data_IF_861045832748
#
_entry.id   IF_861045832748
#
_cell.length_a   1.000
_cell.length_b   1.000
_cell.length_c   1.000
_cell.angle_alpha   90.00
_cell.angle_beta   90.00
_cell.angle_gamma   90.00
#
_symmetry.space_group_name_H-M   'P 1'
#
loop_
_entity.id
_entity.type
_entity.pdbx_description
1 polymer ?
#
# COMPACT_ATOMS: atom_id res chain seq x y z
N UNK A 1 12.38 16.21 22.36
CA UNK A 1 12.95 15.34 22.75
C UNK A 1 13.72 14.33 21.96
N UNK A 2 14.78 14.57 22.04
CA UNK A 2 15.96 14.01 21.27
C UNK A 2 16.29 12.68 21.75
N UNK A 3 16.07 11.51 21.71
CA UNK A 3 16.53 9.97 22.36
C UNK A 3 17.99 9.80 22.07
N UNK A 4 18.72 9.66 23.39
CA UNK A 4 19.52 9.32 23.21
C UNK A 4 19.78 7.47 23.96
N UNK A 5 19.58 6.94 22.91
CA UNK A 5 20.09 5.10 23.13
C UNK A 5 20.75 4.86 22.18
N UNK A 6 22.18 4.80 22.43
CA UNK A 6 22.94 3.43 22.14
C UNK A 6 22.76 2.86 23.63
N UNK A 7 21.94 1.80 24.13
CA UNK A 7 22.79 1.30 25.43
C UNK A 7 23.67 0.40 24.38
N UNK A 8 25.18 0.30 25.24
CA UNK A 8 25.97 -0.29 25.31
C UNK A 8 25.59 -1.57 25.78
N UNK A 9 26.11 -2.68 25.20
CA UNK A 9 26.18 -4.12 25.47
C UNK A 9 26.42 -3.70 27.15
N UNK A 10 25.68 -4.18 28.44
CA UNK A 10 25.42 -3.89 29.76
C UNK A 10 26.65 -3.64 30.52
N UNK A 11 28.15 -3.12 30.12
CA UNK A 11 29.29 -3.98 30.62
C UNK A 11 29.79 -2.53 30.91
N UNK A 12 29.74 -1.56 30.06
CA UNK A 12 30.04 -0.24 30.37
C UNK A 12 29.00 0.92 30.49
N UNK A 13 29.38 1.62 31.63
CA UNK A 13 28.55 2.76 32.34
C UNK A 13 29.08 3.71 31.57
N UNK A 14 28.28 5.10 30.81
CA UNK A 14 29.00 5.91 30.12
C UNK A 14 29.41 6.96 31.08
N UNK A 15 30.56 7.54 30.46
CA UNK A 15 31.65 8.72 31.38
C UNK A 15 31.46 9.94 31.10
N UNK A 16 31.69 10.55 31.61
CA UNK A 16 31.26 12.04 31.33
C UNK A 16 31.94 12.77 30.07
N UNK A 17 32.98 12.24 29.85
CA UNK A 17 34.03 12.55 28.69
C UNK A 17 33.42 11.57 27.31
N UNK A 18 32.72 10.77 27.31
CA UNK A 18 32.94 9.81 26.20
C UNK A 18 31.79 10.72 25.06
N UNK A 19 32.44 10.94 23.85
CA UNK A 19 31.82 11.63 22.76
C UNK A 19 30.67 10.83 22.56
N UNK A 20 29.68 11.66 22.45
CA UNK A 20 28.35 11.31 22.15
C UNK A 20 28.49 11.63 20.84
N UNK A 21 27.83 10.38 19.58
CA UNK A 21 27.33 10.80 18.35
C UNK A 21 26.31 10.58 17.91
N UNK A 22 25.04 11.62 17.54
CA UNK A 22 23.62 11.57 17.13
C UNK A 22 24.09 10.48 15.90
N UNK A 23 23.33 9.31 15.69
CA UNK A 23 23.39 8.09 14.84
C UNK A 23 21.92 7.62 14.08
N UNK A 24 21.31 7.52 13.11
CA UNK A 24 19.97 6.73 12.64
C UNK A 24 20.65 5.35 12.96
N UNK A 25 19.48 4.79 13.41
CA UNK A 25 19.54 3.75 13.37
C UNK A 25 18.38 3.39 12.15
N UNK A 26 18.83 1.99 11.44
CA UNK A 26 18.31 1.48 10.41
C UNK A 26 16.65 1.04 10.83
N UNK A 27 15.62 1.46 10.06
CA UNK A 27 13.92 0.55 10.33
C UNK A 27 14.11 -0.57 10.57
N UNK A 28 13.24 -1.06 11.63
CA UNK A 28 12.92 -2.27 11.43
C UNK A 28 12.34 -3.10 10.16
N UNK A 29 12.79 -4.40 9.97
CA UNK A 29 12.05 -4.79 8.41
C UNK A 29 11.11 -5.59 9.60
N UNK A 30 9.93 -6.10 8.60
CA UNK A 30 8.82 -6.77 9.25
C UNK A 30 9.20 -8.29 9.55
N UNK A 31 10.17 -8.69 9.18
CA UNK A 31 11.15 -10.42 9.28
C UNK A 31 11.81 -10.35 11.09
N UNK A 32 12.02 -8.94 11.42
CA UNK A 32 12.62 -8.42 12.74
C UNK A 32 11.97 -8.63 13.28
N UNK A 33 10.64 -7.33 13.35
CA UNK A 33 9.30 -7.13 14.33
C UNK A 33 9.12 -8.76 14.40
N UNK A 34 8.61 -9.41 13.37
CA UNK A 34 7.74 -10.31 13.87
C UNK A 34 9.24 -11.70 14.69
N UNK A 35 10.29 -11.34 14.61
CA UNK A 35 10.84 -12.27 15.36
C UNK A 35 10.78 -12.09 16.72
N UNK A 36 10.98 -10.12 17.15
CA UNK A 36 10.84 -9.62 18.40
C UNK A 36 9.47 -9.83 18.80
N UNK A 37 8.46 -9.55 18.26
CA UNK A 37 6.56 -9.86 18.82
C UNK A 37 6.79 -11.39 18.98
N UNK A 38 7.94 -12.26 18.36
CA UNK A 38 7.63 -14.31 18.94
C UNK A 38 8.54 -14.52 20.25
N UNK A 39 9.46 -13.28 20.67
CA UNK A 39 10.34 -13.69 21.78
C UNK A 39 9.35 -12.92 23.06
N UNK A 40 8.20 -12.10 23.07
CA UNK A 40 8.06 -10.87 24.01
C UNK A 40 6.78 -11.43 23.77
N UNK A 41 6.01 -10.87 25.04
CA UNK A 41 4.62 -10.68 25.72
C UNK A 41 4.15 -9.35 24.79
N UNK A 42 4.68 -8.92 23.48
CA UNK A 42 3.92 -7.84 22.40
C UNK A 42 2.57 -7.86 22.24
N UNK A 43 1.89 -9.22 21.85
CA UNK A 43 0.42 -9.12 21.90
C UNK A 43 -0.34 -8.70 23.01
N UNK A 44 0.04 -9.52 24.20
CA UNK A 44 -0.43 -8.25 25.67
C UNK A 44 -0.37 -7.36 25.67
N UNK A 45 0.85 -6.52 25.56
CA UNK A 45 1.73 -5.64 25.83
C UNK A 45 0.61 -4.59 24.46
N UNK A 46 0.06 -4.62 23.56
CA UNK A 46 -0.06 -3.63 22.62
C UNK A 46 -1.73 -3.88 22.78
N UNK A 47 -2.02 -5.00 23.75
CA UNK A 47 -3.64 -4.75 23.69
C UNK A 47 -4.43 -6.12 22.68
N UNK A 48 -3.70 -6.03 21.54
CA UNK A 48 -4.07 -7.28 20.41
C UNK A 48 -4.62 -8.17 20.75
N UNK A 49 -4.34 -8.58 22.44
CA UNK A 49 -4.84 -10.18 22.48
C UNK A 49 -6.58 -9.57 22.72
N UNK A 50 -7.20 -8.24 23.08
CA UNK A 50 -8.75 -7.94 23.22
C UNK A 50 -9.19 -7.48 21.92
N UNK A 51 -8.46 -6.89 20.58
CA UNK A 51 -9.17 -6.85 19.59
C UNK A 51 -9.58 -8.45 19.35
N UNK A 52 -10.99 -8.78 19.04
CA UNK A 52 -12.10 -9.87 18.54
C UNK A 52 -11.25 -10.70 17.32
N UNK A 53 -10.53 -11.36 17.76
CA UNK A 53 -10.46 -12.86 17.32
C UNK A 53 -9.23 -13.51 17.78
N UNK A 54 -9.90 -14.65 18.74
CA UNK A 54 -8.91 -15.79 19.10
C UNK A 54 -7.91 -16.66 18.08
N UNK A 55 -8.42 -16.28 17.36
CA UNK A 55 -7.62 -17.66 16.02
C UNK A 55 -6.51 -16.63 14.99
N UNK A 56 -6.24 -15.25 14.98
CA UNK A 56 -5.56 -14.58 14.27
C UNK A 56 -4.01 -15.01 14.40
N UNK A 57 -3.25 -15.56 13.14
CA UNK A 57 -1.99 -16.10 13.28
C UNK A 57 -1.02 -14.84 13.94
N UNK A 58 -0.47 -14.95 14.32
CA UNK A 58 1.07 -13.73 15.13
C UNK A 58 1.67 -12.88 13.92
N UNK A 59 1.84 -13.66 12.73
CA UNK A 59 2.03 -12.92 11.60
C UNK A 59 1.50 -11.73 10.99
N UNK A 60 0.21 -12.39 10.63
CA UNK A 60 -1.08 -11.02 10.57
C UNK A 60 -0.80 -9.69 11.27
N UNK A 61 -0.95 -10.30 12.48
CA UNK A 61 -0.97 -9.30 13.64
C UNK A 61 0.11 -8.54 13.49
N UNK A 62 1.23 -8.72 13.18
CA UNK A 62 2.65 -7.90 12.87
C UNK A 62 2.48 -7.65 11.53
N UNK A 63 2.27 -7.88 10.65
CA UNK A 63 1.92 -7.80 9.49
C UNK A 63 1.26 -6.19 9.44
N UNK A 64 0.30 -6.77 9.88
CA UNK A 64 -0.94 -5.27 10.66
C UNK A 64 -0.53 -4.35 11.15
N UNK A 65 0.07 -4.58 12.30
CA UNK A 65 0.93 -3.51 13.02
C UNK A 65 1.82 -2.90 12.48
N UNK A 66 2.70 -3.71 11.33
CA UNK A 66 3.77 -3.25 10.42
C UNK A 66 3.39 -1.46 9.57
N UNK A 67 2.29 -2.04 8.82
CA UNK A 67 1.60 -1.11 8.24
C UNK A 67 0.94 -0.28 8.86
N UNK A 68 0.79 -0.02 9.75
CA UNK A 68 0.42 1.27 10.50
C UNK A 68 1.91 1.60 11.36
N UNK A 69 3.01 1.67 11.89
CA UNK A 69 3.43 2.21 12.60
C UNK A 69 5.15 2.11 11.73
N UNK A 70 5.38 1.29 10.64
CA UNK A 70 6.37 2.00 9.59
C UNK A 70 7.72 1.31 9.73
N UNK A 71 7.79 0.12 10.40
CA UNK A 71 9.25 -0.21 10.64
C UNK A 71 9.93 0.51 12.36
N UNK A 72 8.97 1.55 12.83
CA UNK A 72 8.80 2.52 14.21
C UNK A 72 9.08 1.20 15.18
N UNK A 73 9.85 0.67 15.92
CA UNK A 73 10.01 0.05 16.87
C UNK A 73 8.92 0.74 18.24
N UNK A 74 8.71 1.69 18.49
CA UNK A 74 8.22 2.60 19.22
C UNK A 74 6.45 2.84 18.87
N UNK A 75 6.23 2.93 17.76
CA UNK A 75 5.16 2.81 17.19
C UNK A 75 4.36 1.33 16.99
N UNK A 76 5.26 0.30 16.81
CA UNK A 76 5.03 -0.63 16.86
C UNK A 76 4.65 -1.82 18.35
N UNK A 77 4.92 -0.50 19.10
CA UNK A 77 4.69 -1.33 20.87
C UNK A 77 3.96 -0.59 21.29
N UNK A 78 3.02 -0.08 20.60
CA UNK A 78 1.69 1.12 20.67
C UNK A 78 0.20 0.36 21.02
N UNK A 79 -0.71 0.71 21.23
CA UNK A 79 -1.99 -0.23 20.93
C UNK A 79 -2.43 0.77 19.93
N UNK A 80 -3.13 -0.18 18.80
CA UNK A 80 -3.74 0.11 17.24
C UNK A 80 -4.61 1.31 17.33
N UNK A 81 -5.18 1.14 17.86
CA UNK A 81 -5.91 2.10 18.06
C UNK A 81 -6.33 3.99 18.03
N UNK A 82 -4.56 3.58 19.57
CA UNK A 82 -4.09 5.34 19.41
C UNK A 82 -3.15 5.62 18.55
N UNK A 83 -2.72 4.96 17.29
CA UNK A 83 -1.62 4.96 16.45
C UNK A 83 -2.21 5.27 15.42
N UNK A 84 -3.72 4.64 15.31
CA UNK A 84 -4.67 5.37 14.18
C UNK A 84 -4.78 6.73 14.50
N UNK A 85 -5.70 7.22 15.80
CA UNK A 85 -6.00 8.05 15.87
C UNK A 85 -5.07 9.30 16.07
N UNK A 86 -4.33 8.99 16.28
CA UNK A 86 -2.93 9.84 16.07
C UNK A 86 -2.55 10.34 14.24
N UNK A 87 -2.07 9.35 14.07
CA UNK A 87 -2.08 9.47 12.42
C UNK A 87 -2.73 10.69 11.83
N UNK A 88 -4.32 9.98 12.13
CA UNK A 88 -5.45 10.87 11.25
C UNK A 88 -5.27 11.90 11.75
N UNK A 89 -4.80 12.61 13.19
CA UNK A 89 -4.94 13.90 13.77
C UNK A 89 -3.36 14.48 13.15
N UNK A 90 -2.39 14.24 13.33
CA UNK A 90 -1.31 14.63 12.72
C UNK A 90 -1.35 15.09 11.21
N UNK A 91 -2.13 13.99 10.37
CA UNK A 91 -2.62 14.11 8.70
C UNK A 91 -3.57 14.95 8.43
N UNK A 92 -4.64 15.58 9.24
CA UNK A 92 -5.39 17.09 9.45
C UNK A 92 -4.55 18.09 9.11
N UNK A 93 -3.47 18.02 10.30
CA UNK A 93 -2.60 18.90 10.28
C UNK A 93 -1.96 19.30 9.28
N UNK A 94 -2.08 18.91 8.56
CA UNK A 94 -0.89 18.84 7.07
C UNK A 94 -1.66 19.39 6.63
N UNK A 95 -1.02 21.16 5.94
CA UNK A 95 -1.67 21.81 4.59
C UNK A 95 -1.09 21.33 3.72
N UNK A 96 -2.01 21.96 2.34
CA UNK A 96 -1.36 21.18 0.96
C UNK A 96 0.17 21.29 0.59
N UNK A 97 0.79 22.69 0.98
CA UNK A 97 2.13 23.28 1.30
C UNK A 97 2.85 22.59 2.04
N UNK A 98 2.41 21.98 2.99
CA UNK A 98 3.22 21.02 4.53
C UNK A 98 3.31 19.62 3.91
N UNK A 99 2.43 18.84 2.83
CA UNK A 99 1.90 17.95 2.35
C UNK A 99 3.48 17.39 1.94
N UNK A 100 4.09 18.32 1.19
CA UNK A 100 5.18 18.68 -0.38
C UNK A 100 6.56 18.52 0.92
N UNK A 101 6.58 19.17 1.97
CA UNK A 101 7.56 19.32 2.86
C UNK A 101 8.12 17.80 3.82
N UNK A 102 6.40 17.53 3.97
CA UNK A 102 6.30 15.93 4.48
C UNK A 102 6.91 14.78 3.70
N UNK A 103 6.68 14.99 2.34
CA UNK A 103 7.83 13.51 1.89
C UNK A 103 8.85 13.88 1.25
N UNK A 104 9.42 15.41 1.36
CA UNK A 104 10.92 15.98 0.12
C UNK A 104 11.63 16.54 1.38
N UNK A 105 11.58 16.66 2.57
CA UNK A 105 12.54 17.80 3.01
C UNK A 105 13.82 16.26 3.28
N UNK A 106 15.25 16.56 2.54
CA UNK A 106 16.14 15.67 2.64
C UNK A 106 17.24 16.47 3.90
N UNK A 107 16.91 17.64 4.41
CA UNK A 107 17.39 18.05 5.75
C UNK A 107 17.24 17.58 6.89
N UNK A 108 17.42 17.73 7.88
CA UNK A 108 17.64 17.41 9.40
C UNK A 108 16.96 18.34 9.73
N UNK A 109 16.09 19.11 9.78
CA UNK A 109 15.25 20.12 10.44
C UNK A 109 14.36 20.08 10.81
N UNK A 110 14.06 20.34 12.13
CA UNK A 110 12.93 19.78 12.75
C UNK A 110 11.71 20.89 12.12
N UNK A 111 10.77 20.38 11.31
CA UNK A 111 9.84 21.13 11.10
C UNK A 111 8.95 21.60 12.30
N UNK A 112 8.13 23.11 12.42
CA UNK A 112 7.61 23.73 13.54
C UNK A 112 5.84 22.46 13.95
N UNK A 113 5.67 22.48 12.58
CA UNK A 113 4.64 21.12 12.53
C UNK A 113 4.77 20.12 13.05
N UNK A 114 3.88 19.29 13.99
CA UNK A 114 4.31 17.53 14.29
C UNK A 114 4.57 16.67 13.70
N UNK A 115 4.80 17.24 11.90
CA UNK A 115 4.90 16.62 10.58
C UNK A 115 6.09 15.52 10.74
N UNK A 116 7.11 15.63 11.45
CA UNK A 116 8.06 15.15 11.64
C UNK A 116 7.66 13.73 12.50
N UNK A 117 6.88 13.02 12.83
CA UNK A 117 6.06 12.11 13.73
C UNK A 117 5.73 11.48 12.83
N UNK A 118 5.18 11.73 11.63
CA UNK A 118 4.97 11.03 10.35
C UNK A 118 5.70 10.18 9.70
N UNK A 119 7.26 11.06 9.79
CA UNK A 119 8.40 10.59 9.01
C UNK A 119 9.35 9.85 9.70
N UNK A 120 10.59 8.71 9.06
CA UNK A 120 11.67 8.45 9.64
C UNK A 120 12.86 8.27 9.40
N UNK A 121 14.11 9.35 9.95
CA UNK A 121 15.31 8.80 9.55
C UNK A 121 15.83 7.49 8.82
N UNK A 122 16.47 7.31 7.56
CA UNK A 122 17.35 6.36 6.45
C UNK A 122 18.37 6.93 6.45
N UNK A 123 19.39 5.88 6.03
CA UNK A 123 20.52 6.53 5.89
C UNK A 123 20.35 5.95 4.46
N UNK A 124 21.81 6.76 3.38
CA UNK A 124 21.64 6.41 1.68
C UNK A 124 22.62 4.99 1.35
N UNK A 125 22.99 4.13 2.55
CA UNK A 125 23.32 2.77 2.39
C UNK A 125 24.17 2.31 3.63
N UNK A 126 23.39 0.89 3.63
CA UNK A 126 23.48 0.59 5.10
C UNK A 126 24.87 -0.08 5.16
N UNK A 127 25.78 -0.38 4.30
CA UNK A 127 27.07 -0.88 4.09
C UNK A 127 28.24 0.25 4.84
N UNK A 128 27.76 1.61 4.70
CA UNK A 128 28.62 2.63 4.59
C UNK A 128 28.65 3.12 6.10
N UNK A 129 29.50 2.48 7.06
CA UNK A 129 29.61 3.61 8.31
C UNK A 129 29.39 5.24 8.42
N UNK A 130 30.13 5.70 7.71
CA UNK A 130 29.89 7.23 8.19
C UNK A 130 28.17 7.55 7.31
N UNK A 131 27.45 7.00 6.92
CA UNK A 131 25.95 6.94 6.64
C UNK A 131 25.40 7.08 7.97
N UNK A 132 25.84 6.66 9.02
CA UNK A 132 25.03 6.33 10.08
C UNK A 132 25.08 7.53 11.27
N UNK A 133 26.02 8.55 10.93
CA UNK A 133 26.40 9.74 11.91
C UNK A 133 26.77 10.63 10.73
N UNK A 134 26.77 10.74 9.64
CA UNK A 134 26.72 11.67 9.03
C UNK A 134 25.30 12.12 8.31
N UNK A 135 25.17 13.61 8.89
CA UNK A 135 24.01 14.20 8.01
C UNK A 135 23.74 13.98 6.49
N UNK A 136 24.98 14.03 5.89
CA UNK A 136 24.66 14.79 4.43
C UNK A 136 23.88 13.01 3.82
N UNK A 137 24.25 11.99 4.49
CA UNK A 137 23.42 10.68 3.96
C UNK A 137 21.99 10.45 4.33
N UNK A 138 21.58 11.26 5.20
CA UNK A 138 20.47 11.02 5.69
C UNK A 138 19.55 11.28 5.16
N UNK A 139 18.29 10.63 4.76
CA UNK A 139 17.28 10.77 4.26
C UNK A 139 15.89 10.81 4.89
N UNK A 140 14.56 11.39 4.83
CA UNK A 140 13.56 11.36 5.77
C UNK A 140 12.31 10.77 4.59
N UNK A 141 12.09 9.67 5.24
CA UNK A 141 10.93 9.08 4.22
C UNK A 141 9.65 8.59 5.51
N UNK A 142 8.21 9.10 4.87
CA UNK A 142 7.36 8.80 5.50
C UNK A 142 7.70 6.50 4.48
N UNK A 143 7.25 5.28 6.07
CA UNK A 143 7.53 4.28 5.90
C UNK A 143 5.90 3.68 6.61
N UNK A 144 5.18 4.24 7.01
CA UNK A 144 3.52 3.57 7.87
C UNK A 144 2.51 3.78 6.17
N UNK A 145 2.36 2.58 5.84
CA UNK A 145 1.56 2.29 4.90
C UNK A 145 -0.14 3.50 5.08
N UNK A 146 -0.05 3.28 6.57
CA UNK A 146 -1.76 3.69 6.95
C UNK A 146 -1.13 5.38 6.60
N UNK A 147 0.13 5.96 7.01
CA UNK A 147 -0.14 7.50 6.68
C UNK A 147 0.12 8.09 5.32
N UNK A 148 0.54 7.10 4.13
CA UNK A 148 1.18 7.27 3.00
C UNK A 148 -0.47 7.30 2.54
N UNK A 149 -1.88 6.30 2.91
CA UNK A 149 -2.98 6.21 2.64
C UNK A 149 -3.92 7.51 2.59
N UNK A 150 -3.85 7.99 4.55
CA UNK A 150 -4.05 9.12 4.41
C UNK A 150 -3.93 10.46 3.54
N UNK A 151 -2.39 10.79 3.69
CA UNK A 151 -1.90 11.68 2.78
C UNK A 151 -1.82 10.87 1.24
N UNK A 152 -2.16 10.04 0.71
CA UNK A 152 -2.19 9.90 -0.60
C UNK A 152 -3.77 10.43 -1.35
N UNK A 153 -4.31 11.03 -0.53
CA UNK A 153 -5.72 11.51 -0.78
C UNK A 153 -5.59 13.35 -1.08
N UNK A 154 -4.57 13.47 -0.39
CA UNK A 154 -4.06 15.30 -0.37
C UNK A 154 -2.89 15.51 -1.23
N UNK A 155 -1.70 14.25 -1.64
CA UNK A 155 -0.78 14.69 -2.66
C UNK A 155 -1.42 14.09 -3.74
N UNK A 156 -0.66 14.68 -4.85
CA UNK A 156 -0.43 14.77 -6.47
C UNK A 156 0.15 13.64 -6.60
N UNK A 157 -0.34 12.76 -8.17
CA UNK A 157 0.07 11.50 -8.74
C UNK A 157 1.31 11.86 -8.88
N UNK A 158 2.45 13.07 -9.27
CA UNK A 158 3.66 13.23 -9.74
C UNK A 158 4.58 12.71 -8.36
N UNK A 159 3.74 13.28 -7.34
CA UNK A 159 4.43 13.25 -5.90
C UNK A 159 4.44 11.39 -5.40
N UNK A 160 3.18 11.28 -5.76
CA UNK A 160 3.07 9.59 -5.58
C UNK A 160 3.78 8.66 -5.84
N UNK A 161 4.33 8.87 -7.46
CA UNK A 161 4.90 7.95 -8.47
C UNK A 161 6.59 8.38 -7.73
N UNK A 162 7.20 9.49 -7.21
CA UNK A 162 8.22 9.83 -6.47
C UNK A 162 7.92 8.41 -5.28
N UNK A 163 7.31 8.91 -4.67
CA UNK A 163 7.17 7.93 -3.18
C UNK A 163 7.53 6.04 -3.65
N UNK A 164 6.49 6.12 -4.96
CA UNK A 164 6.88 4.63 -5.31
C UNK A 164 8.77 4.41 -5.57
N UNK A 165 8.98 4.96 -6.40
CA UNK A 165 10.40 5.11 -7.51
C UNK A 165 11.38 4.97 -5.78
N UNK A 166 11.43 6.05 -4.88
CA UNK A 166 11.95 5.78 -4.16
C UNK A 166 11.68 4.12 -2.88
N UNK A 167 10.31 3.79 -2.72
CA UNK A 167 10.60 2.73 -2.24
C UNK A 167 10.95 1.42 -2.45
N UNK A 168 10.53 1.61 -4.91
CA UNK A 168 11.60 0.62 -5.19
C UNK A 168 12.74 0.14 -5.22
N UNK A 169 13.42 1.83 -4.74
CA UNK A 169 14.96 2.05 -5.16
C UNK A 169 15.45 1.53 -3.89
N UNK A 170 15.13 1.57 -2.54
CA UNK A 170 15.10 1.29 -1.08
C UNK A 170 14.69 -0.47 -0.81
N UNK A 171 13.62 -1.08 -1.37
CA UNK A 171 13.27 -2.39 -1.54
C UNK A 171 12.06 -2.21 -0.06
N UNK A 172 11.97 -0.57 0.06
CA UNK A 172 10.81 -0.81 1.46
C UNK A 172 10.05 -1.76 1.54
N UNK A 173 9.69 -1.93 2.54
CA UNK A 173 8.37 -2.62 3.28
C UNK A 173 7.13 -2.05 3.15
N UNK A 174 7.00 -0.72 2.16
CA UNK A 174 5.79 -0.27 2.44
C UNK A 174 6.15 -0.39 0.57
N UNK A 175 6.53 -0.63 -0.36
CA UNK A 175 6.87 -0.44 -1.89
C UNK A 175 5.15 -0.99 -2.36
N UNK A 176 4.66 -1.87 -2.17
CA UNK A 176 3.53 -2.77 -2.62
C UNK A 176 2.09 -1.66 -2.42
N UNK A 177 2.21 -1.02 -0.65
CA UNK A 177 0.98 -0.14 -0.23
C UNK A 177 1.35 1.03 -1.36
N UNK A 178 2.68 1.64 -1.52
CA UNK A 178 2.78 2.73 -2.86
C UNK A 178 2.54 2.76 -3.73
N UNK A 179 2.61 1.74 -4.71
CA UNK A 179 2.13 1.51 -5.61
C UNK A 179 0.69 1.28 -5.68
N UNK A 180 0.04 0.25 -4.95
CA UNK A 180 -1.61 0.03 -4.89
C UNK A 180 -1.99 1.49 -4.72
N UNK A 181 -1.59 2.24 -3.98
CA UNK A 181 -2.20 3.59 -3.61
C UNK A 181 -1.84 4.80 -4.94
N UNK A 182 -1.01 4.80 -5.53
CA UNK A 182 -0.53 5.37 -6.71
C UNK A 182 -1.58 4.86 -7.84
N UNK A 183 -2.00 3.47 -8.54
CA UNK A 183 -2.89 3.01 -9.15
C UNK A 183 -4.48 3.95 -8.57
N UNK A 184 -4.66 3.78 -7.37
CA UNK A 184 -6.02 4.31 -7.08
C UNK A 184 -6.56 5.72 -7.48
N UNK A 185 -5.22 6.00 -6.97
CA UNK A 185 -5.20 7.76 -7.31
C UNK A 185 -5.28 8.28 -9.16
N UNK A 186 -4.64 7.59 -9.34
CA UNK A 186 -3.88 7.60 -11.15
C UNK A 186 -5.69 7.23 -11.64
N UNK A 187 -6.34 6.21 -11.13
CA UNK A 187 -7.92 6.10 -11.53
C UNK A 187 -8.52 7.29 -11.14
N UNK A 188 -8.36 7.62 -10.16
CA UNK A 188 -9.23 9.39 -9.35
C UNK A 188 -9.19 10.06 -9.91
N UNK A 189 -7.88 10.63 -10.66
CA UNK A 189 -7.22 11.53 -11.35
C UNK A 189 -7.91 11.81 -13.14
N UNK A 190 -8.15 10.52 -13.46
CA UNK A 190 -7.83 9.81 -14.96
C UNK A 190 -9.40 10.19 -15.44
N UNK A 191 -10.38 10.61 -14.90
CA UNK A 191 -11.80 11.02 -15.53
C UNK A 191 -11.66 12.52 -16.24
N UNK A 192 -11.08 13.45 -14.87
CA UNK A 192 -11.36 14.51 -15.01
C UNK A 192 -10.21 15.05 -16.08
N UNK A 193 -8.89 14.37 -16.10
CA UNK A 193 -8.42 14.66 -17.07
C UNK A 193 -8.18 14.18 -18.62
N UNK A 194 -9.42 13.80 -18.65
CA UNK A 194 -10.14 13.08 -19.99
C UNK A 194 -9.32 12.27 -20.87
N UNK A 195 -8.31 11.11 -19.62
CA UNK A 195 -7.26 10.15 -19.90
C UNK A 195 -8.43 8.85 -19.30
N UNK A 196 -7.95 7.91 -20.04
CA UNK A 196 -7.81 6.12 -19.42
C UNK A 196 -6.88 5.83 -18.45
N UNK A 197 -7.58 5.23 -18.05
CA UNK A 197 -6.10 3.99 -16.95
C UNK A 197 -6.41 2.79 -17.69
N UNK A 198 -4.79 2.46 -18.43
CA UNK A 198 -4.59 1.34 -19.50
C UNK A 198 -4.20 0.40 -18.46
N UNK A 199 -4.65 -0.89 -18.79
CA UNK A 199 -4.24 -2.18 -17.99
C UNK A 199 -3.57 -2.84 -19.06
N UNK A 200 -2.70 -3.21 -19.40
CA UNK A 200 -1.74 -3.91 -20.81
C UNK A 200 -2.18 -5.57 -20.41
N UNK A 201 -2.75 -6.37 -20.94
CA UNK A 201 -2.33 -7.80 -20.61
C UNK A 201 -1.55 -8.43 -21.29
N UNK A 202 -0.74 -9.67 -20.84
CA UNK A 202 0.24 -10.44 -20.83
C UNK A 202 -0.09 -11.02 -22.21
N UNK A 203 0.60 -10.84 -23.37
CA UNK A 203 0.91 -11.58 -24.58
C UNK A 203 -0.25 -12.95 -24.36
N UNK A 204 -0.53 -13.13 -25.81
CA UNK A 204 -1.60 -14.46 -25.49
C UNK A 204 -2.97 -14.45 -24.53
N UNK A 205 -3.24 -13.19 -23.93
CA UNK A 205 -4.55 -13.61 -23.15
C UNK A 205 -5.69 -13.12 -24.49
N UNK A 206 -7.22 -13.27 -23.87
CA UNK A 206 -8.02 -13.52 -24.33
C UNK A 206 -8.84 -11.67 -24.79
N UNK A 207 -8.19 -10.80 -23.91
CA UNK A 207 -7.93 -9.71 -23.62
C UNK A 207 -6.39 -8.85 -24.06
N UNK A 208 -6.43 -8.17 -25.21
CA UNK A 208 -5.44 -7.21 -25.18
C UNK A 208 -4.50 -5.64 -24.20
N UNK A 209 -5.96 -5.41 -23.65
CA UNK A 209 -6.02 -4.27 -22.40
C UNK A 209 -7.25 -4.01 -22.05
N UNK A 210 -7.26 -3.58 -20.65
CA UNK A 210 -8.48 -2.75 -20.15
C UNK A 210 -8.12 -1.84 -20.13
N UNK A 211 -9.69 -1.11 -19.80
CA UNK A 211 -9.46 0.04 -19.96
C UNK A 211 -10.53 0.44 -18.47
N UNK A 212 -10.10 1.54 -17.65
CA UNK A 212 -10.64 2.11 -16.62
C UNK A 212 -10.54 3.56 -16.61
N UNK A 213 -12.12 3.89 -16.81
CA UNK A 213 -12.52 5.66 -16.71
C UNK A 213 -13.82 5.69 -16.48
N UNK A 214 -13.84 5.84 -15.11
CA UNK A 214 -14.94 6.33 -14.13
C UNK A 214 -15.09 7.50 -14.06
N UNK A 215 -16.27 8.13 -13.84
CA UNK A 215 -16.80 9.16 -13.05
C UNK A 215 -16.52 9.13 -11.46
N UNK A 216 -16.81 8.37 -10.94
CA UNK A 216 -16.75 8.30 -9.25
C UNK A 216 -15.65 7.14 -9.08
N UNK A 217 -15.15 7.82 -7.63
CA UNK A 217 -14.60 6.80 -7.39
C UNK A 217 -14.94 7.14 -5.54
N UNK A 218 -14.88 5.77 -4.98
CA UNK A 218 -15.57 5.81 -3.91
C UNK A 218 -14.06 4.96 -2.31
N UNK A 219 -14.17 5.40 -1.24
CA UNK A 219 -14.02 4.53 -0.50
C UNK A 219 -14.30 4.20 0.39
N UNK A 220 -14.76 2.81 1.06
CA UNK A 220 -15.60 2.45 2.27
C UNK A 220 -15.14 1.33 2.35
N UNK A 221 -16.41 1.13 3.71
CA UNK A 221 -15.87 -0.59 4.80
C UNK A 221 -14.42 -0.55 5.72
N UNK A 222 -14.34 -0.38 6.69
CA UNK A 222 -13.56 0.02 7.86
C UNK A 222 -12.57 -1.01 8.19
N UNK A 223 -13.47 -2.65 7.72
CA UNK A 223 -12.86 -3.65 8.37
C UNK A 223 -13.29 -4.69 7.64
N UNK A 224 -13.06 -6.01 7.10
CA UNK A 224 -13.46 -7.19 6.48
C UNK A 224 -15.30 -7.59 6.14
N UNK A 225 -15.69 -7.03 7.49
CA UNK A 225 -17.34 -7.16 7.49
C UNK A 225 -18.28 -6.43 6.49
N UNK A 226 -17.81 -4.93 6.84
CA UNK A 226 -17.90 -4.00 6.38
C UNK A 226 -17.59 -3.69 4.77
N UNK A 227 -16.94 -4.57 4.53
CA UNK A 227 -16.58 -4.36 2.44
C UNK A 227 -17.86 -4.73 1.72
N UNK A 228 -17.97 -6.17 1.92
CA UNK A 228 -19.02 -6.85 0.98
C UNK A 228 -19.79 -6.04 1.04
N UNK A 229 -21.01 -5.47 1.89
CA UNK A 229 -21.79 -5.15 2.02
C UNK A 229 -21.78 -3.82 0.92
N UNK A 230 -20.56 -3.26 0.63
CA UNK A 230 -20.31 -2.24 -0.31
C UNK A 230 -20.41 -2.63 -1.40
N UNK A 231 -20.32 -4.16 -1.66
CA UNK A 231 -20.28 -4.33 -3.22
C UNK A 231 -21.60 -4.49 -3.66
N UNK A 232 -22.77 -5.12 -2.76
CA UNK A 232 -24.22 -5.26 -3.22
C UNK A 232 -24.80 -3.77 -3.25
N UNK A 233 -24.12 -2.67 -3.25
CA UNK A 233 -24.98 -1.21 -3.33
C UNK A 233 -23.54 -0.51 -4.42
N UNK A 234 -22.96 -0.85 -5.39
CA UNK A 234 -22.01 -0.37 -5.48
C UNK A 234 -22.71 0.17 -6.90
N UNK A 235 -22.01 1.09 -7.32
CA UNK A 235 -23.11 2.07 -8.61
C UNK A 235 -22.48 1.65 -9.82
N UNK A 236 -22.81 1.67 -10.72
CA UNK A 236 -22.52 1.43 -12.36
C UNK A 236 -21.65 2.94 -12.55
N UNK A 237 -20.23 2.58 -13.15
CA UNK A 237 -19.05 3.53 -13.86
C UNK A 237 -18.40 3.95 -11.90
N UNK A 238 -18.07 3.02 -10.77
CA UNK A 238 -17.57 3.38 -9.74
C UNK A 238 -16.43 2.58 -9.83
N UNK A 239 -15.12 2.97 -9.32
CA UNK A 239 -13.93 2.43 -9.07
C UNK A 239 -13.84 2.31 -7.51
N UNK A 240 -14.29 1.18 -6.65
CA UNK A 240 -14.86 1.07 -5.21
C UNK A 240 -13.39 0.72 -4.85
N UNK A 241 -12.68 1.09 -3.73
CA UNK A 241 -11.69 0.13 -3.29
C UNK A 241 -12.39 0.79 -1.44
N UNK A 242 -11.44 -0.56 -1.04
CA UNK A 242 -11.95 -0.55 0.30
C UNK A 242 -10.94 0.30 1.56
N UNK A 243 -11.06 0.82 2.40
CA UNK A 243 -11.17 1.70 3.43
C UNK A 243 -10.66 0.95 4.47
N UNK A 244 -10.43 -0.35 4.39
CA UNK A 244 -9.54 -1.55 4.88
C UNK A 244 -8.52 -2.28 3.93
N UNK A 245 -7.13 -1.25 4.35
CA UNK A 245 -6.19 -2.29 4.02
C UNK A 245 -5.67 -3.57 3.97
N UNK A 246 -6.28 -4.09 4.52
CA UNK A 246 -6.16 -5.66 4.88
C UNK A 246 -7.32 -6.39 4.49
N UNK A 247 -8.53 -6.00 3.66
CA UNK A 247 -9.14 -6.89 3.20
C UNK A 247 -8.50 -7.77 1.93
N UNK A 248 -9.06 -8.82 2.05
CA UNK A 248 -8.52 -9.99 1.78
C UNK A 248 -8.54 -10.18 -0.08
N UNK A 249 -7.63 -11.32 -1.07
CA UNK A 249 -8.20 -11.46 -2.40
C UNK A 249 -8.39 -10.16 -3.18
N UNK A 250 -8.80 -9.11 -2.93
CA UNK A 250 -8.76 -7.98 -3.81
C UNK A 250 -8.68 -7.06 -3.31
N UNK A 251 -8.20 -5.60 -4.12
CA UNK A 251 -8.09 -3.98 -3.47
C UNK A 251 -8.73 -3.42 -4.22
N UNK A 252 -9.35 -3.54 -5.39
CA UNK A 252 -10.72 -2.95 -5.72
C UNK A 252 -11.56 -3.33 -6.99
N UNK A 253 -12.95 -2.57 -7.25
CA UNK A 253 -13.91 -3.64 -7.63
C UNK A 253 -13.95 -1.97 -9.06
N UNK A 254 -14.19 -2.64 -10.28
CA UNK A 254 -14.58 -1.15 -11.09
C UNK A 254 -15.33 -2.02 -12.05
N UNK A 255 -16.41 -1.31 -13.11
CA UNK A 255 -16.81 -1.62 -14.21
C UNK A 255 -15.81 -0.70 -15.35
N UNK A 256 -15.45 -1.80 -16.49
CA UNK A 256 -14.14 -1.26 -17.18
C UNK A 256 -14.75 -1.44 -19.11
N UNK A 257 -13.89 -1.30 -19.51
CA UNK A 257 -14.07 -1.74 -21.33
C UNK A 257 -12.60 -3.10 -21.25
N UNK A 258 -13.01 -4.01 -21.89
CA UNK A 258 -12.10 -4.95 -22.31
C UNK A 258 -11.96 -5.24 -23.55
N UNK A 259 -11.02 -5.03 -24.20
CA UNK A 259 -10.74 -4.70 -26.06
C UNK A 259 -10.02 -6.16 -25.85
N UNK A 260 -11.01 -7.28 -26.88
CA UNK A 260 -10.58 -8.63 -27.05
C UNK A 260 -9.16 -8.66 -27.88
N UNK A 261 -8.31 -9.24 -27.81
CA UNK A 261 -7.44 -9.40 -28.70
C UNK A 261 -7.73 -9.96 -30.34
N UNK A 262 -7.21 -9.06 -31.01
CA UNK A 262 -6.98 -9.08 -32.71
C UNK A 262 -8.35 -8.41 -33.38
N UNK A 263 -9.64 -7.92 -32.55
CA UNK A 263 -10.62 -7.28 -32.80
C UNK A 263 -10.55 -6.12 -32.19
N UNK A 264 -11.26 -5.00 -33.02
CA UNK A 264 -11.35 -3.54 -32.51
C UNK A 264 -12.92 -3.80 -31.14
N UNK A 265 -13.86 -5.32 -31.42
CA UNK A 265 -14.43 -5.01 -30.16
C UNK A 265 -14.21 -4.89 -28.54
N UNK A 266 -14.87 -3.92 -27.85
CA UNK A 266 -15.06 -4.25 -26.59
C UNK A 266 -15.84 -4.97 -26.08
N UNK A 267 -15.51 -5.31 -24.54
CA UNK A 267 -17.03 -5.62 -23.58
C UNK A 267 -16.97 -5.13 -22.23
N UNK A 268 -17.98 -4.21 -21.32
CA UNK A 268 -18.17 -3.83 -20.08
C UNK A 268 -17.91 -5.24 -19.63
N UNK A 269 -16.78 -4.54 -18.60
CA UNK A 269 -16.94 -5.95 -17.26
C UNK A 269 -17.07 -5.71 -16.16
N UNK A 270 -17.11 -6.10 -15.29
CA UNK A 270 -16.44 -5.84 -13.83
C UNK A 270 -14.88 -7.00 -13.60
N UNK A 271 -14.31 -5.78 -12.89
CA UNK A 271 -12.72 -6.33 -12.22
C UNK A 271 -13.03 -6.61 -11.15
N UNK A 272 -12.57 -7.88 -10.52
CA UNK A 272 -12.21 -7.42 -9.55
C UNK A 272 -10.55 -7.01 -9.20
N UNK A 273 -10.15 -6.24 -8.94
CA UNK A 273 -8.85 -5.97 -9.00
C UNK A 273 -8.10 -6.39 -7.71
N UNK A 274 -6.42 -6.68 -7.91
CA UNK A 274 -6.11 -7.17 -7.01
C UNK A 274 -4.45 -6.80 -7.92
N UNK A 275 -4.08 -5.82 -7.01
CA UNK A 275 -2.58 -4.99 -7.12
C UNK A 275 -1.81 -5.82 -6.22
N UNK A 276 -0.64 -5.88 -6.81
CA UNK A 276 0.81 -6.38 -6.34
C UNK A 276 1.98 -6.06 -6.79
N UNK A 277 3.11 -6.03 -6.05
CA UNK A 277 4.69 -5.88 -6.58
C UNK A 277 5.41 -7.73 -6.30
N UNK A 278 4.53 -8.77 -5.89
CA UNK A 278 4.89 -9.60 -5.94
C UNK A 278 4.99 -10.62 -7.22
N UNK A 279 5.95 -11.40 -7.38
CA UNK A 279 5.44 -12.48 -8.91
C UNK A 279 4.63 -13.93 -8.51
N UNK A 280 3.96 -13.48 -7.81
CA UNK A 280 3.17 -14.66 -7.31
C UNK A 280 1.85 -14.85 -6.30
N UNK A 281 0.85 -15.31 -6.25
CA UNK A 281 -0.19 -15.23 -5.61
C UNK A 281 -1.15 -16.56 -6.01
N UNK A 282 -1.94 -16.83 -5.11
CA UNK A 282 -2.34 -17.77 -4.20
C UNK A 282 -3.94 -17.42 -4.37
N UNK A 283 -4.72 -17.82 -5.75
CA UNK A 283 -5.71 -17.75 -5.83
C UNK A 283 -6.76 -18.46 -4.97
N UNK A 284 -7.86 -18.02 -4.64
CA UNK A 284 -8.75 -18.21 -3.39
C UNK A 284 -10.40 -18.08 -3.91
N UNK A 285 -10.73 -19.64 -4.33
CA UNK A 285 -12.10 -20.09 -4.75
C UNK A 285 -13.02 -19.21 -3.56
N UNK A 286 -12.70 -19.57 -2.44
CA UNK A 286 -13.93 -19.58 -1.55
C UNK A 286 -14.13 -18.20 -1.51
N UNK A 287 -12.70 -17.18 -1.76
CA UNK A 287 -13.16 -15.76 -1.41
C UNK A 287 -13.87 -14.78 -2.73
N UNK A 288 -13.66 -15.76 -3.84
CA UNK A 288 -13.91 -14.77 -5.42
C UNK A 288 -15.41 -15.05 -5.16
N UNK A 289 -15.88 -17.02 -4.24
CA UNK A 289 -17.44 -16.96 -4.00
C UNK A 289 -18.05 -16.03 -3.78
N UNK A 290 -17.59 -15.45 -2.29
CA UNK A 290 -18.14 -14.35 -1.39
C UNK A 290 -18.18 -13.36 -1.73
N UNK A 291 -17.19 -13.02 -2.97
CA UNK A 291 -17.43 -11.86 -3.63
C UNK A 291 -18.46 -11.91 -4.62
N UNK A 292 -18.87 -12.61 -5.29
CA UNK A 292 -19.97 -13.06 -5.92
C UNK A 292 -21.30 -13.02 -5.54
N UNK A 293 -21.43 -13.87 -4.54
CA UNK A 293 -22.65 -13.76 -3.61
C UNK A 293 -22.91 -12.40 -3.53
N UNK A 294 -22.32 -11.21 -2.47
CA UNK A 294 -22.81 -10.15 -2.64
C UNK A 294 -22.94 -9.57 -4.48
N UNK A 295 -22.25 -9.71 -4.76
CA UNK A 295 -21.84 -8.62 -6.17
C UNK A 295 -23.63 -9.22 -6.86
N UNK A 296 -23.77 -10.53 -6.89
CA UNK A 296 -25.27 -11.34 -7.17
C UNK A 296 -26.40 -10.21 -6.64
N UNK A 297 -26.61 -9.84 -5.63
CA UNK A 297 -27.00 -9.29 -5.04
C UNK A 297 -27.36 -7.40 -5.33
N UNK A 298 -26.68 -6.96 -6.18
CA UNK A 298 -27.00 -5.65 -7.01
C UNK A 298 -27.00 -6.08 -8.71
N UNK A 299 -28.11 -5.35 -8.33
CA UNK A 299 -29.07 -5.65 -9.65
C UNK A 299 -28.89 -5.05 -10.56
N UNK A 300 -27.78 -3.87 -10.65
CA UNK A 300 -27.31 -3.25 -11.93
C UNK A 300 -26.26 -4.21 -12.27
N UNK A 301 -25.38 -4.68 -11.75
CA UNK A 301 -24.07 -5.27 -11.83
C UNK A 301 -23.95 -7.17 -12.15
N UNK A 302 -25.18 -7.43 -11.46
CA UNK A 302 -25.26 -9.13 -11.33
C UNK A 302 -24.76 -9.72 -12.27
N UNK A 303 -25.62 -9.61 -13.77
CA UNK A 303 -25.85 -10.35 -15.21
C UNK A 303 -24.04 -9.27 -15.95
N UNK A 304 -23.47 -9.00 -15.36
CA UNK A 304 -22.33 -8.15 -16.40
C UNK A 304 -21.02 -9.40 -16.14
N UNK A 305 -20.34 -9.99 -16.78
CA UNK A 305 -19.22 -10.60 -16.77
C UNK A 305 -18.67 -10.53 -16.19
N UNK A 306 -17.59 -11.11 -15.29
CA UNK A 306 -16.53 -10.61 -13.98
C UNK A 306 -15.42 -11.67 -14.82
N UNK A 307 -14.63 -10.90 -14.02
CA UNK A 307 -13.04 -11.11 -14.04
C UNK A 307 -12.16 -10.75 -12.91
N UNK A 308 -11.12 -11.99 -12.44
CA UNK A 308 -10.12 -11.27 -11.66
C UNK A 308 -8.65 -11.10 -12.06
N UNK A 309 -8.55 -9.72 -11.76
CA UNK A 309 -7.15 -8.79 -12.35
C UNK A 309 -6.61 -8.84 -11.42
N UNK A 310 -5.03 -9.32 -11.91
CA UNK A 310 -3.47 -8.87 -11.20
C UNK A 310 -3.10 -7.78 -12.05
N UNK A 311 -3.14 -6.81 -11.46
CA UNK A 311 -2.02 -5.51 -11.62
C UNK A 311 -0.64 -5.85 -11.09
N UNK A 312 0.54 -5.63 -11.98
CA UNK A 312 1.69 -5.80 -11.94
C UNK A 312 2.25 -4.64 -12.32
N UNK A 313 3.53 -4.08 -11.84
CA UNK A 313 3.83 -2.79 -11.94
C UNK A 313 4.82 -2.68 -13.18
N UNK A 314 5.22 -3.50 -13.95
CA UNK A 314 6.27 -3.72 -14.82
C UNK A 314 6.05 -4.69 -15.58
N UNK A 315 6.25 -5.28 -17.15
CA UNK A 315 6.30 -6.43 -17.90
C UNK A 315 7.20 -7.40 -17.25
N UNK A 316 7.88 -7.49 -16.77
CA UNK A 316 9.12 -8.63 -16.22
C UNK A 316 8.68 -9.18 -15.02
N UNK A 317 7.54 -8.48 -13.73
CA UNK A 317 6.71 -9.09 -13.02
C UNK A 317 5.66 -9.64 -13.35
N UNK A 318 5.08 -9.07 -14.38
CA UNK A 318 3.73 -9.58 -15.19
C UNK A 318 3.84 -10.87 -15.70
N UNK A 319 4.88 -10.99 -17.05
CA UNK A 319 5.30 -12.10 -17.67
C UNK A 319 5.57 -13.09 -16.88
N UNK A 320 5.78 -13.09 -15.93
CA UNK A 320 6.77 -14.20 -14.77
C UNK A 320 5.89 -14.48 -13.97
N UNK A 321 4.51 -13.69 -13.45
CA UNK A 321 3.71 -13.88 -12.37
C UNK A 321 2.83 -15.28 -12.95
N UNK A 322 3.21 -16.02 -11.71
CA UNK A 322 2.83 -17.26 -11.24
C UNK A 322 1.12 -17.00 -10.27
N UNK A 323 0.11 -17.19 -11.04
CA UNK A 323 -1.53 -17.35 -10.29
C UNK A 323 -1.74 -18.79 -10.15
N UNK A 324 -1.52 -19.09 -8.93
CA UNK A 324 -1.66 -20.78 -8.19
C UNK A 324 -3.02 -20.58 -8.23
N UNK A 325 -3.18 -22.03 -8.37
CA UNK A 325 -4.61 -22.63 -8.44
C UNK A 325 -5.74 -21.78 -9.28
N UNK A 326 -5.51 -20.96 -9.89
CA UNK A 326 -6.11 -20.13 -10.71
C UNK A 326 -7.45 -20.68 -11.53
N UNK A 327 -8.88 -20.27 -11.61
CA UNK A 327 -9.83 -20.72 -11.94
C UNK A 327 -9.83 -21.61 -13.59
N UNK A 328 -10.47 -22.25 -14.19
CA UNK A 328 -10.30 -22.84 -15.67
C UNK A 328 -11.08 -21.49 -16.01
N UNK A 329 -10.51 -21.07 -17.50
CA UNK A 329 -10.99 -19.60 -17.66
C UNK A 329 -12.04 -19.73 -18.60
N UNK A 330 -12.67 -20.82 -18.84
CA UNK A 330 -14.06 -21.12 -19.71
C UNK A 330 -15.18 -21.21 -18.39
N UNK A 331 -14.63 -21.62 -17.30
CA UNK A 331 -15.58 -21.08 -15.99
C UNK A 331 -15.40 -19.72 -15.15
N UNK A 332 -14.27 -19.08 -15.26
CA UNK A 332 -13.97 -17.52 -14.51
C UNK A 332 -13.29 -17.14 -15.59
N UNK A 333 -12.85 -16.47 -16.05
CA UNK A 333 -11.79 -15.13 -16.03
C UNK A 333 -10.77 -14.96 -14.82
N UNK A 334 -9.63 -15.16 -15.17
CA UNK A 334 -8.62 -14.99 -14.23
C UNK A 334 -7.24 -14.08 -15.48
N UNK A 335 -7.22 -12.82 -15.33
CA UNK A 335 -6.04 -12.15 -15.75
C UNK A 335 -4.93 -11.72 -15.44
N UNK A 336 -3.70 -11.30 -15.84
CA UNK A 336 -2.36 -10.59 -15.60
C UNK A 336 -2.58 -9.76 -16.45
N UNK A 337 -1.84 -8.55 -15.86
CA UNK A 337 -1.89 -6.96 -16.26
C UNK A 337 -0.75 -6.11 -16.16
N UNK A 338 -0.11 -5.35 -16.84
CA UNK A 338 0.51 -3.81 -16.18
C UNK A 338 0.39 -3.48 -16.28
N UNK A 339 0.41 -2.18 -15.10
CA UNK A 339 -0.26 -0.94 -15.00
C UNK A 339 1.69 -0.60 -14.58
N UNK A 340 2.32 0.16 -15.74
CA UNK A 340 3.53 0.75 -15.40
C UNK A 340 3.90 2.23 -15.17
N UNK A 341 4.14 2.46 -13.60
CA UNK A 341 4.39 3.70 -13.32
C UNK A 341 4.83 5.17 -13.74
N UNK A 342 5.81 4.52 -14.63
CA UNK A 342 6.48 4.80 -15.58
C UNK A 342 5.58 6.12 -17.03
N UNK A 343 3.93 5.72 -17.18
CA UNK A 343 3.23 6.24 -17.80
C UNK A 343 2.27 7.25 -17.00
N UNK A 344 3.03 7.24 -16.14
CA UNK A 344 1.99 9.14 -15.32
C UNK A 344 3.57 9.59 -15.45
N UNK A 345 4.34 9.82 -16.01
CA UNK A 345 5.40 11.30 -16.06
C UNK A 345 4.56 11.58 -16.93
N UNK A 346 5.27 13.25 -16.53
CA UNK A 346 4.26 13.82 -17.35
C UNK A 346 5.69 14.19 -18.78
N UNK A 347 4.24 14.10 -19.92
CA UNK A 347 4.81 14.43 -21.15
C UNK A 347 6.05 15.72 -21.12
N UNK A 348 6.74 14.97 -21.17
CA UNK A 348 7.61 16.18 -21.99
C UNK A 348 7.77 17.40 -22.71
N UNK A 349 7.44 18.78 -22.22
CA UNK A 349 6.99 19.72 -23.21
C UNK A 349 8.08 19.92 -23.67
#
# INVERSE_FOLDING_TARGET
MPFDFLATSCQFDAKQDDSSRVVVLPAWRDADLLQYAKLTNWVIETGLRKIKRQNTPLPKLVKEQYFYSGGSMREFCKERELLKLRVVSDCCSVGNAQAFDLVYNYGGGQSKSQVDRLRRHYITDCHKEEHYYDRRWWKLSVDSGYVLSKLGRIVDTDKQLEVYKYAKSVDAGFHGIAYELLLHNAVHGAFTKRKSIVLKMREGSKYEKIEIRVPNVVCSGEDEASCYPCLSTLKKDTYWYPNYPFFPFIDAVTTCEAFRSGSEDSETIVAYVQVTIRSEKKFKEERLRRLNEEMDKNQSLKNMKRAFVVVGPDSDVCERFLLHDAPDPDTFLAMVCCFSPEQLEPEVS
#
